data_IF_281865111956
#
_entry.id   IF_281865111956
#
_cell.length_a   1.000
_cell.length_b   1.000
_cell.length_c   1.000
_cell.angle_alpha   90.00
_cell.angle_beta   90.00
_cell.angle_gamma   90.00
#
_symmetry.space_group_name_H-M   'P 1'
#
loop_
_entity.id
_entity.type
_entity.pdbx_description
1 polymer ?
#
# COMPACT_ATOMS: atom_id res chain seq x y z
N UNK A 1 47.90 33.17 11.97
CA UNK A 1 48.46 32.94 10.57
C UNK A 1 49.98 32.77 10.40
N UNK A 2 50.87 31.87 10.69
CA UNK A 2 51.82 31.57 9.94
C UNK A 2 51.75 32.18 8.15
N UNK A 3 53.33 33.49 7.86
CA UNK A 3 53.08 33.36 6.46
C UNK A 3 53.09 32.49 5.77
N UNK A 4 52.49 32.65 4.35
CA UNK A 4 53.09 31.09 3.16
C UNK A 4 54.31 31.49 2.68
N UNK A 5 54.91 29.86 3.15
CA UNK A 5 56.74 29.82 2.65
C UNK A 5 56.78 29.74 1.22
N UNK A 6 57.64 30.78 0.94
CA UNK A 6 58.20 30.77 -0.53
C UNK A 6 58.35 29.66 -1.57
N UNK A 7 57.12 29.82 -2.57
CA UNK A 7 57.79 28.64 -3.27
C UNK A 7 58.53 28.62 -4.22
N UNK A 8 59.34 27.52 -4.20
CA UNK A 8 61.11 27.69 -4.87
C UNK A 8 60.97 27.80 -6.48
N UNK A 9 62.12 28.81 -6.33
CA UNK A 9 62.07 29.46 -7.54
C UNK A 9 62.17 28.66 -8.92
N UNK A 10 61.73 28.79 -9.74
CA UNK A 10 61.99 27.97 -10.48
C UNK A 10 63.84 27.48 -11.17
N UNK A 11 64.24 26.27 -11.26
CA UNK A 11 65.53 25.93 -11.32
C UNK A 11 66.07 26.26 -12.81
N UNK A 12 67.08 26.91 -12.54
CA UNK A 12 67.77 27.66 -13.86
C UNK A 12 69.29 26.89 -13.92
N UNK A 13 69.33 25.96 -13.58
CA UNK A 13 70.76 25.25 -13.53
C UNK A 13 70.82 24.42 -14.48
N UNK A 14 71.75 24.79 -15.54
CA UNK A 14 72.25 23.64 -16.85
C UNK A 14 72.70 22.81 -16.24
N UNK A 15 72.21 21.27 -16.29
CA UNK A 15 72.99 19.98 -16.29
C UNK A 15 73.52 19.80 -17.33
N UNK A 16 74.52 18.79 -17.62
CA UNK A 16 75.56 18.02 -18.78
C UNK A 16 75.13 17.55 -18.94
N UNK A 17 73.70 16.51 -18.39
CA UNK A 17 73.35 15.62 -19.50
C UNK A 17 71.56 15.12 -18.53
N UNK A 18 70.57 14.72 -19.69
CA UNK A 18 69.31 15.09 -19.11
C UNK A 18 69.21 14.02 -17.80
N UNK A 19 69.73 12.81 -16.99
CA UNK A 19 69.55 12.15 -16.03
C UNK A 19 69.99 12.90 -14.86
N UNK A 20 70.74 14.25 -14.65
CA UNK A 20 71.27 14.72 -13.84
C UNK A 20 70.24 16.07 -13.50
N UNK A 21 69.41 16.48 -13.79
CA UNK A 21 68.40 17.15 -13.51
C UNK A 21 67.51 16.30 -12.20
N UNK A 22 66.98 17.56 -11.08
CA UNK A 22 66.87 16.97 -9.74
C UNK A 22 65.25 16.21 -10.25
N UNK A 23 64.73 15.21 -10.96
CA UNK A 23 63.31 14.81 -11.45
C UNK A 23 62.21 15.07 -9.74
N UNK A 24 61.75 15.55 -10.47
CA UNK A 24 60.19 15.94 -9.12
C UNK A 24 60.16 14.51 -8.20
N UNK A 25 60.08 14.08 -6.79
CA UNK A 25 60.03 13.11 -6.46
C UNK A 25 58.72 12.51 -6.84
N UNK A 26 58.54 11.07 -7.10
CA UNK A 26 57.55 10.83 -7.74
C UNK A 26 57.07 10.31 -5.76
N UNK A 27 55.70 11.01 -5.91
CA UNK A 27 55.06 11.68 -4.37
C UNK A 27 54.72 9.75 -4.22
N UNK A 28 55.51 9.04 -3.66
CA UNK A 28 54.69 7.96 -2.72
C UNK A 28 53.28 7.89 -2.18
N UNK A 29 52.01 8.08 -2.06
CA UNK A 29 51.37 8.32 -1.77
C UNK A 29 51.56 7.07 -0.20
N UNK A 30 52.02 7.00 0.66
CA UNK A 30 52.28 6.53 1.70
C UNK A 30 51.08 6.67 2.56
N UNK A 31 49.58 6.55 2.92
CA UNK A 31 48.75 6.36 3.29
C UNK A 31 49.24 5.69 4.65
N UNK A 32 49.11 6.05 5.67
CA UNK A 32 49.92 5.58 7.20
C UNK A 32 49.00 3.77 7.24
N UNK A 33 49.92 2.90 7.70
CA UNK A 33 49.33 1.57 8.33
C UNK A 33 47.72 1.56 9.33
N UNK A 34 47.81 2.99 9.63
CA UNK A 34 46.83 3.53 10.38
C UNK A 34 45.72 3.63 9.83
N UNK A 35 46.05 4.17 8.72
CA UNK A 35 44.88 4.83 7.62
C UNK A 35 44.30 3.81 6.76
N UNK A 36 45.25 2.70 6.35
CA UNK A 36 44.57 1.41 5.69
C UNK A 36 43.59 0.96 6.61
N UNK A 37 44.22 0.47 7.95
CA UNK A 37 43.09 -0.20 8.82
C UNK A 37 42.30 1.12 9.31
N UNK A 38 42.33 1.92 9.50
CA UNK A 38 40.80 2.58 9.32
C UNK A 38 39.84 2.61 8.51
N UNK A 39 40.61 2.92 7.08
CA UNK A 39 39.66 2.53 5.99
C UNK A 39 39.57 1.11 5.76
N UNK A 40 39.74 0.12 6.35
CA UNK A 40 39.24 -1.41 6.25
C UNK A 40 38.37 -1.73 7.21
N UNK A 41 38.55 -0.74 8.69
CA UNK A 41 37.41 -0.81 9.34
C UNK A 41 36.19 -0.45 8.74
N UNK A 42 36.36 0.99 8.16
CA UNK A 42 34.97 1.81 7.59
C UNK A 42 34.46 0.43 6.68
N UNK A 43 34.90 0.28 5.34
CA UNK A 43 34.37 -0.79 4.53
C UNK A 43 33.77 -1.98 5.49
N UNK A 44 34.15 -2.79 6.63
CA UNK A 44 33.74 -3.74 7.12
C UNK A 44 32.32 -2.94 8.19
N UNK A 45 32.60 -1.89 8.85
CA UNK A 45 31.27 -1.14 8.86
C UNK A 45 29.98 -1.24 8.10
N UNK A 46 30.46 -0.68 7.20
CA UNK A 46 29.69 -0.56 5.80
C UNK A 46 28.50 -1.87 5.43
N UNK A 47 29.60 -3.08 4.86
CA UNK A 47 29.47 -4.38 5.00
C UNK A 47 27.95 -4.94 6.17
N UNK A 48 28.31 -4.77 6.98
CA UNK A 48 27.83 -5.28 8.16
C UNK A 48 26.34 -4.24 8.21
N UNK A 49 26.48 -2.84 8.26
CA UNK A 49 25.57 -2.60 8.16
C UNK A 49 24.49 -2.51 7.04
N UNK A 50 24.88 -2.99 5.61
CA UNK A 50 23.80 -2.82 4.35
C UNK A 50 23.63 -4.89 4.39
N UNK A 51 24.22 -5.31 5.25
CA UNK A 51 23.80 -7.22 5.85
C UNK A 51 23.11 -7.11 6.42
N UNK A 52 22.92 -6.47 7.57
CA UNK A 52 21.55 -6.18 8.83
C UNK A 52 20.84 -5.43 8.41
N UNK A 53 20.29 -4.22 7.08
CA UNK A 53 19.71 -3.64 7.02
C UNK A 53 19.27 -4.81 5.67
N UNK A 54 19.49 -5.74 5.08
CA UNK A 54 19.27 -6.22 4.10
C UNK A 54 18.10 -7.68 4.27
N UNK A 55 19.21 -8.06 5.67
CA UNK A 55 18.48 -9.28 6.43
C UNK A 55 16.76 -8.45 7.32
N UNK A 56 16.87 -7.84 8.30
CA UNK A 56 16.05 -7.21 8.71
C UNK A 56 14.58 -6.28 8.07
N UNK A 57 14.78 -5.81 6.82
CA UNK A 57 14.34 -5.15 6.08
C UNK A 57 13.92 -6.25 4.73
N UNK A 58 14.01 -7.92 5.02
CA UNK A 58 13.88 -8.52 3.52
C UNK A 58 12.25 -8.98 3.35
N UNK A 59 11.27 -8.72 4.39
CA UNK A 59 10.20 -8.77 4.34
C UNK A 59 9.36 -7.73 4.11
N UNK A 60 9.84 -6.35 4.16
CA UNK A 60 9.75 -5.62 3.29
C UNK A 60 9.57 -5.29 1.54
N UNK A 61 8.93 -4.55 1.36
CA UNK A 61 8.70 -4.28 -0.07
C UNK A 61 9.84 -3.61 -0.48
N UNK A 62 10.18 -3.85 -1.74
CA UNK A 62 11.76 -3.47 -2.30
C UNK A 62 11.39 -1.53 -2.44
N UNK A 63 10.20 -1.26 -2.35
CA UNK A 63 10.63 0.41 -2.86
C UNK A 63 10.68 0.89 -1.15
N UNK A 64 10.15 0.55 0.17
CA UNK A 64 10.45 0.60 1.62
C UNK A 64 11.82 0.17 1.25
N UNK A 65 12.44 -0.98 1.30
CA UNK A 65 14.00 -1.09 1.07
C UNK A 65 14.60 -0.31 0.61
N UNK A 66 14.54 0.16 -0.20
CA UNK A 66 15.48 1.34 -1.20
C UNK A 66 15.33 2.49 -0.35
N UNK A 67 14.11 3.10 0.35
CA UNK A 67 13.80 4.22 0.77
C UNK A 67 14.66 4.61 2.15
N UNK A 68 14.68 3.28 3.20
CA UNK A 68 15.12 3.07 4.22
C UNK A 68 16.61 2.80 3.56
N UNK A 69 17.40 2.33 2.69
CA UNK A 69 18.70 2.50 2.44
C UNK A 69 19.29 3.94 2.16
N UNK A 70 18.37 4.17 1.25
CA UNK A 70 18.57 5.80 0.61
C UNK A 70 18.81 6.84 1.86
N UNK A 71 18.06 6.64 2.40
CA UNK A 71 18.26 7.55 3.70
C UNK A 71 19.15 7.08 5.00
N UNK A 72 19.75 6.04 4.79
CA UNK A 72 20.84 4.87 5.63
C UNK A 72 22.27 6.41 4.98
N UNK A 73 21.86 5.90 3.47
CA UNK A 73 23.18 6.59 2.73
C UNK A 73 23.57 7.68 3.54
N UNK A 74 22.36 8.38 3.18
CA UNK A 74 22.51 10.25 3.38
C UNK A 74 22.71 9.97 4.44
N UNK A 75 22.90 9.45 5.51
CA UNK A 75 23.49 9.50 7.05
C UNK A 75 24.90 9.27 6.70
N UNK A 76 25.18 8.48 6.12
CA UNK A 76 26.61 7.83 5.77
C UNK A 76 27.09 9.03 5.49
N UNK A 77 26.84 9.52 3.98
CA UNK A 77 27.33 10.32 3.56
C UNK A 77 27.62 11.77 4.49
N UNK A 78 26.47 12.10 4.97
CA UNK A 78 26.76 13.60 5.42
C UNK A 78 27.50 13.29 7.24
N UNK A 79 27.27 12.23 7.88
CA UNK A 79 27.73 11.67 9.21
C UNK A 79 28.69 10.60 9.33
N UNK A 80 29.34 10.03 8.65
CA UNK A 80 29.97 8.73 8.56
C UNK A 80 29.43 7.86 9.08
N UNK A 81 30.22 6.04 8.83
CA UNK A 81 29.22 5.15 8.82
C UNK A 81 28.92 4.51 10.63
N UNK A 82 29.20 5.09 10.86
CA UNK A 82 29.23 4.99 12.62
C UNK A 82 27.64 5.57 13.37
N UNK A 83 27.58 6.76 12.67
CA UNK A 83 26.55 7.77 12.36
C UNK A 83 25.43 7.23 12.15
N UNK A 84 25.46 6.69 10.65
CA UNK A 84 24.66 5.76 10.03
C UNK A 84 24.03 4.49 10.55
N UNK A 85 25.03 3.63 11.21
CA UNK A 85 24.41 2.58 12.05
C UNK A 85 23.79 3.19 12.96
N UNK A 86 24.40 4.18 14.08
CA UNK A 86 23.16 4.17 14.77
C UNK A 86 21.92 4.25 14.68
N UNK A 87 21.75 5.45 13.62
CA UNK A 87 20.54 5.95 13.15
C UNK A 87 20.10 4.71 12.91
N UNK A 88 20.65 3.63 12.03
CA UNK A 88 20.07 2.48 11.95
C UNK A 88 19.26 1.96 13.15
N UNK A 89 20.40 1.46 13.93
CA UNK A 89 19.41 1.26 15.56
C UNK A 89 18.45 1.58 15.88
N UNK A 90 18.49 2.95 16.09
CA UNK A 90 17.34 3.77 16.12
C UNK A 90 16.00 3.21 15.40
N UNK A 91 16.02 3.49 14.30
CA UNK A 91 14.88 3.10 13.19
C UNK A 91 14.66 1.38 13.31
N UNK A 92 15.69 0.95 13.63
CA UNK A 92 14.90 -0.90 13.63
C UNK A 92 14.56 -1.00 14.75
N UNK A 93 15.04 -0.23 16.26
CA UNK A 93 14.25 -0.55 17.27
C UNK A 93 12.67 -0.13 17.48
N UNK A 94 12.57 1.40 16.28
CA UNK A 94 10.98 1.88 16.90
C UNK A 94 10.07 1.49 15.70
N UNK A 95 10.53 2.33 14.08
CA UNK A 95 10.01 2.60 12.98
C UNK A 95 9.89 1.11 12.49
N UNK A 96 10.85 0.30 12.21
CA UNK A 96 10.88 -1.25 11.57
C UNK A 96 9.56 -1.63 12.21
N UNK A 97 9.27 -2.05 13.72
CA UNK A 97 8.27 -2.91 14.14
C UNK A 97 7.05 -2.87 13.19
N UNK A 98 6.60 -1.42 13.35
CA UNK A 98 5.79 -0.82 12.53
C UNK A 98 5.04 -0.97 11.09
N UNK A 99 6.30 -0.80 10.30
CA UNK A 99 6.60 -1.44 9.09
C UNK A 99 6.35 -2.81 9.21
N UNK A 100 6.75 -3.61 9.71
CA UNK A 100 6.42 -5.00 9.85
C UNK A 100 4.85 -5.00 10.05
N UNK A 101 4.65 -4.80 11.03
CA UNK A 101 3.16 -5.08 11.76
C UNK A 101 2.07 -4.80 10.77
N UNK A 102 2.25 -3.84 9.63
CA UNK A 102 1.37 -3.13 8.81
C UNK A 102 1.64 -4.00 7.63
N UNK A 103 2.82 -4.48 7.42
CA UNK A 103 2.98 -5.32 6.17
C UNK A 103 2.54 -6.85 6.43
N UNK A 104 2.41 -7.28 7.49
CA UNK A 104 2.14 -8.72 7.99
C UNK A 104 0.45 -8.68 7.96
N UNK A 105 -0.36 -7.20 7.65
CA UNK A 105 -1.29 -7.54 7.78
C UNK A 105 -1.97 -7.60 6.13
N UNK A 106 -0.93 -8.08 5.39
CA UNK A 106 -1.25 -7.54 3.97
C UNK A 106 -0.84 -8.95 2.95
N UNK A 107 0.66 -9.39 3.62
CA UNK A 107 1.03 -10.36 2.69
C UNK A 107 0.63 -11.80 3.64
N UNK A 108 1.31 -12.80 2.48
CA UNK A 108 0.80 -13.83 2.70
C UNK A 108 1.99 -14.80 3.77
N UNK A 109 1.87 -15.08 4.95
CA UNK A 109 3.25 -15.62 5.76
C UNK A 109 3.59 -17.09 4.77
N UNK A 110 4.23 -17.17 3.91
CA UNK A 110 4.67 -18.06 3.61
C UNK A 110 6.21 -19.68 5.01
N UNK A 111 5.01 -20.09 5.38
CA UNK A 111 5.96 -20.63 6.70
C UNK A 111 6.60 -22.07 5.82
N UNK A 112 7.40 -22.39 5.49
CA UNK A 112 8.33 -23.57 4.66
C UNK A 112 8.84 -24.66 5.60
N UNK A 113 7.79 -25.58 5.53
CA UNK A 113 7.10 -26.07 4.62
C UNK A 113 5.41 -25.27 4.73
N UNK A 114 4.58 -24.98 4.09
CA UNK A 114 3.14 -23.93 4.52
C UNK A 114 2.49 -25.22 4.96
N UNK A 115 2.04 -24.51 5.97
CA UNK A 115 1.29 -25.66 7.22
C UNK A 115 0.40 -26.17 5.96
N UNK A 116 -0.20 -27.60 6.08
CA UNK A 116 -0.84 -28.45 5.52
C UNK A 116 -2.46 -27.93 5.43
N UNK A 117 -2.86 -26.54 5.28
CA UNK A 117 -4.25 -25.91 5.39
C UNK A 117 -5.31 -27.29 4.52
N UNK A 118 -4.16 -27.98 2.96
CA UNK A 118 -4.63 -29.15 2.87
C UNK A 118 -4.28 -29.94 3.21
N UNK A 119 -4.37 -30.28 4.25
CA UNK A 119 -3.76 -31.86 4.46
C UNK A 119 -4.86 -32.97 4.54
N UNK A 120 -6.52 -32.33 4.24
CA UNK A 120 -7.48 -33.41 4.29
C UNK A 120 -7.52 -33.65 2.89
N UNK A 121 -7.24 -32.84 2.04
CA UNK A 121 -7.33 -33.50 0.40
C UNK A 121 -6.67 -34.80 0.40
N UNK A 122 -6.39 -36.02 -0.18
CA UNK A 122 -6.16 -37.07 -0.37
C UNK A 122 -4.40 -36.88 -1.19
N UNK A 123 -3.44 -37.46 -0.94
CA UNK A 123 -2.33 -37.65 -1.46
C UNK A 123 -2.55 -38.10 -3.14
N UNK A 124 -2.40 -37.33 -3.49
CA UNK A 124 -2.11 -37.45 -5.01
C UNK A 124 -1.25 -37.07 -5.92
N UNK A 125 -0.46 -36.63 -7.13
CA UNK A 125 0.55 -36.32 -7.38
C UNK A 125 0.17 -34.95 -8.17
N UNK A 126 -1.13 -34.55 -8.50
CA UNK A 126 -1.33 -33.12 -8.90
C UNK A 126 -1.27 -32.47 -8.05
N UNK A 127 -1.75 -32.48 -6.51
CA UNK A 127 -1.29 -31.96 -5.70
C UNK A 127 -0.27 -30.94 -5.47
N UNK A 128 0.97 -31.38 -5.39
CA UNK A 128 2.62 -30.86 -5.83
C UNK A 128 2.64 -30.16 -6.54
N UNK A 129 1.96 -29.92 -8.33
CA UNK A 129 1.80 -28.73 -8.92
C UNK A 129 0.92 -27.69 -8.48
N UNK A 130 -0.38 -27.90 -8.18
CA UNK A 130 -1.36 -26.84 -7.60
C UNK A 130 -0.51 -26.12 -6.39
N UNK A 131 0.26 -27.15 -5.73
CA UNK A 131 1.07 -26.18 -4.45
C UNK A 131 2.24 -25.27 -5.06
N UNK A 132 2.57 -25.68 -5.99
CA UNK A 132 4.22 -25.03 -6.38
C UNK A 132 3.38 -23.54 -7.04
N UNK A 133 2.18 -23.61 -7.96
CA UNK A 133 2.21 -22.97 -8.72
C UNK A 133 1.09 -21.93 -7.54
N UNK A 134 0.56 -22.72 -6.60
CA UNK A 134 -0.18 -21.35 -5.46
C UNK A 134 0.91 -21.27 -4.91
N UNK A 135 2.35 -21.83 -4.71
CA UNK A 135 3.23 -20.76 -3.74
C UNK A 135 3.89 -19.64 -4.64
N UNK A 136 4.16 -19.67 -6.52
CA UNK A 136 4.51 -18.65 -7.31
C UNK A 136 3.50 -18.04 -6.81
N UNK A 137 1.73 -17.84 -6.88
CA UNK A 137 0.94 -16.64 -7.14
C UNK A 137 1.22 -16.29 -5.94
N UNK A 138 1.55 -17.08 -4.49
CA UNK A 138 1.59 -16.00 -3.19
C UNK A 138 3.03 -15.12 -3.50
N UNK A 139 3.95 -15.52 -3.58
CA UNK A 139 5.25 -15.02 -3.45
C UNK A 139 4.89 -13.36 -4.35
N UNK A 140 4.25 -13.57 -5.77
CA UNK A 140 3.79 -12.87 -6.50
C UNK A 140 2.56 -11.65 -5.86
N UNK A 141 1.70 -12.33 -5.24
CA UNK A 141 1.01 -11.64 -4.61
C UNK A 141 1.52 -10.49 -3.40
N UNK A 142 2.52 -11.13 -2.70
CA UNK A 142 3.67 -10.34 -1.74
C UNK A 142 4.21 -9.39 -2.54
N UNK A 143 4.26 -8.95 -3.90
CA UNK A 143 5.17 -8.11 -4.67
C UNK A 143 3.73 -6.61 -4.69
N UNK A 144 3.12 -7.44 -4.65
CA UNK A 144 1.69 -6.52 -5.10
C UNK A 144 2.11 -4.81 -4.80
N UNK A 145 2.62 -4.52 -3.78
CA UNK A 145 2.81 -2.81 -3.91
C UNK A 145 3.85 -2.14 -4.57
N UNK A 146 4.49 -3.34 -5.46
CA UNK A 146 5.77 -3.09 -6.94
C UNK A 146 5.33 -3.02 -7.76
N UNK A 147 3.56 -3.55 -8.27
CA UNK A 147 3.24 -4.00 -9.41
C UNK A 147 2.75 -2.50 -10.10
N UNK A 148 2.79 -2.65 -11.11
CA UNK A 148 2.37 -1.85 -12.25
C UNK A 148 0.91 -2.35 -12.39
N UNK A 149 0.14 -1.23 -13.00
CA UNK A 149 -1.36 -1.86 -13.64
C UNK A 149 -1.02 -3.23 -14.28
N UNK A 150 -0.45 -2.92 -15.38
CA UNK A 150 -0.30 -4.53 -16.17
C UNK A 150 0.13 -5.63 -15.36
N UNK A 151 1.16 -5.77 -14.88
CA UNK A 151 1.32 -6.86 -13.56
C UNK A 151 0.32 -7.17 -12.99
N UNK A 152 -0.46 -6.45 -12.08
CA UNK A 152 -1.89 -6.74 -11.26
C UNK A 152 -2.49 -7.62 -12.48
N UNK A 153 -2.66 -6.60 -13.77
CA UNK A 153 -3.29 -7.94 -15.14
C UNK A 153 -3.00 -9.12 -14.84
N UNK A 154 -1.82 -9.23 -15.49
CA UNK A 154 -1.12 -10.54 -15.53
C UNK A 154 -1.84 -11.47 -14.33
N UNK A 155 -1.18 -11.21 -12.61
CA UNK A 155 -1.66 -11.78 -11.82
C UNK A 155 -2.81 -12.08 -11.53
N UNK A 156 -4.02 -11.10 -12.24
CA UNK A 156 -5.27 -11.70 -11.71
C UNK A 156 -6.03 -12.65 -12.88
N UNK A 157 -5.73 -12.34 -14.09
CA UNK A 157 -5.63 -13.79 -15.25
C UNK A 157 -4.81 -14.91 -14.68
N UNK A 158 -4.10 -15.36 -14.20
CA UNK A 158 -3.16 -16.67 -13.88
C UNK A 158 -3.67 -16.74 -12.42
N UNK A 159 -4.47 -15.89 -11.41
CA UNK A 159 -5.27 -16.29 -10.08
C UNK A 159 -6.37 -16.63 -10.64
N UNK A 160 -7.04 -16.32 -11.71
CA UNK A 160 -8.44 -16.31 -12.68
C UNK A 160 -8.20 -18.08 -13.15
N UNK A 161 -7.16 -18.48 -13.45
CA UNK A 161 -6.73 -19.92 -14.37
C UNK A 161 -6.64 -20.64 -13.63
N UNK A 162 -6.16 -20.44 -12.47
CA UNK A 162 -5.54 -21.50 -11.51
C UNK A 162 -7.32 -21.76 -10.38
N UNK A 163 -8.19 -20.77 -10.31
CA UNK A 163 -9.01 -21.06 -9.67
C UNK A 163 -10.00 -21.98 -10.99
N UNK A 164 -10.20 -21.30 -12.17
CA UNK A 164 -10.68 -22.50 -12.75
C UNK A 164 -10.21 -23.81 -12.65
N UNK A 165 -8.91 -24.14 -12.60
CA UNK A 165 -8.62 -25.57 -12.80
C UNK A 165 -9.05 -26.27 -11.60
N UNK A 166 -8.61 -25.05 -10.46
CA UNK A 166 -9.15 -26.19 -8.80
C UNK A 166 -10.47 -26.04 -9.00
N UNK A 167 -11.82 -25.03 -9.63
CA UNK A 167 -12.92 -25.61 -10.13
C UNK A 167 -13.30 -27.05 -11.03
N UNK A 168 -12.75 -26.87 -11.62
CA UNK A 168 -12.45 -28.14 -12.81
C UNK A 168 -12.22 -29.34 -12.29
N UNK A 169 -11.15 -29.47 -11.17
CA UNK A 169 -11.46 -31.12 -10.15
C UNK A 169 -12.54 -30.93 -9.24
N UNK A 170 -13.04 -29.72 -8.93
CA UNK A 170 -14.02 -29.94 -7.86
C UNK A 170 -15.41 -30.49 -8.91
N UNK A 171 -15.59 -29.85 -10.01
CA UNK A 171 -16.72 -30.05 -11.21
C UNK A 171 -16.69 -31.71 -11.39
N UNK A 172 -15.59 -32.62 -11.59
CA UNK A 172 -15.01 -33.74 -11.73
C UNK A 172 -15.48 -34.81 -10.52
N UNK A 173 -15.59 -34.15 -9.44
CA UNK A 173 -15.74 -34.70 -7.93
C UNK A 173 -17.19 -34.29 -7.74
N UNK A 174 -17.94 -33.62 -8.42
CA UNK A 174 -19.30 -33.26 -7.99
C UNK A 174 -20.48 -33.08 -9.08
N UNK A 175 -20.11 -34.21 -9.58
CA UNK A 175 -21.11 -34.52 -11.20
C UNK A 175 -22.40 -35.37 -10.95
N UNK A 176 -22.38 -35.95 -10.43
CA UNK A 176 -23.51 -36.93 -9.29
C UNK A 176 -24.17 -35.87 -8.24
N UNK A 177 -23.66 -35.35 -8.04
CA UNK A 177 -24.50 -34.51 -6.74
C UNK A 177 -25.74 -33.22 -7.39
N UNK A 178 -26.56 -33.24 -6.36
CA UNK A 178 -27.69 -32.07 -6.07
C UNK A 178 -27.10 -30.39 -7.12
N UNK A 179 -27.76 -30.20 -7.56
CA UNK A 179 -27.52 -28.85 -8.30
C UNK A 179 -27.16 -27.89 -6.93
N UNK A 180 -27.63 -27.51 -5.75
CA UNK A 180 -27.32 -27.01 -4.92
C UNK A 180 -25.73 -27.47 -3.95
N UNK A 181 -25.75 -28.68 -4.05
CA UNK A 181 -24.34 -29.34 -3.66
C UNK A 181 -23.33 -29.22 -4.78
N UNK A 182 -23.65 -29.17 -5.79
CA UNK A 182 -22.51 -28.87 -7.25
C UNK A 182 -22.18 -27.46 -6.78
N UNK A 183 -23.01 -26.72 -7.33
CA UNK A 183 -22.62 -25.01 -7.12
C UNK A 183 -22.30 -25.13 -5.72
N UNK A 184 -22.07 -25.41 -4.38
CA UNK A 184 -21.38 -25.41 -3.20
C UNK A 184 -20.55 -25.46 -2.81
N UNK A 185 -20.14 -26.85 -4.16
CA UNK A 185 -18.45 -27.49 -4.12
C UNK A 185 -18.02 -26.50 -4.70
N UNK A 186 -18.29 -26.00 -5.85
CA UNK A 186 -17.33 -24.80 -6.74
C UNK A 186 -17.09 -23.99 -5.95
N UNK A 187 -18.20 -23.40 -5.44
CA UNK A 187 -18.09 -21.99 -4.51
C UNK A 187 -17.00 -22.63 -3.61
N UNK A 188 -17.28 -23.64 -2.59
CA UNK A 188 -16.39 -23.65 -1.56
C UNK A 188 -15.12 -23.83 -2.38
N UNK A 189 -14.75 -24.27 -3.47
CA UNK A 189 -13.24 -24.20 -4.15
C UNK A 189 -12.49 -23.10 -4.18
N UNK A 190 -13.36 -22.51 -5.13
CA UNK A 190 -13.01 -20.85 -5.51
C UNK A 190 -12.83 -20.07 -4.05
N UNK A 191 -13.59 -20.38 -3.24
CA UNK A 191 -13.75 -19.57 -1.78
C UNK A 191 -12.00 -20.27 -0.76
N UNK A 192 -11.70 -21.08 -1.20
CA UNK A 192 -10.67 -21.61 -0.19
C UNK A 192 -9.29 -20.60 -0.73
N UNK A 193 -8.80 -20.85 -2.47
CA UNK A 193 -8.17 -20.04 -3.18
C UNK A 193 -8.17 -18.74 -2.76
N UNK A 194 -9.45 -18.02 -2.93
CA UNK A 194 -9.71 -16.71 -2.46
C UNK A 194 -9.45 -15.99 -1.28
N UNK A 195 -9.91 -17.16 0.35
CA UNK A 195 -9.03 -16.80 1.33
C UNK A 195 -7.85 -16.92 1.58
N UNK A 196 -6.91 -17.92 1.16
CA UNK A 196 -5.36 -18.19 0.62
C UNK A 196 -5.12 -16.69 0.33
N UNK A 197 -5.60 -15.75 -0.69
CA UNK A 197 -5.26 -14.30 -0.72
C UNK A 197 -6.04 -13.64 0.17
N UNK A 198 -6.66 -13.78 1.13
CA UNK A 198 -6.97 -12.65 2.21
C UNK A 198 -8.20 -11.74 1.54
N UNK A 199 -8.53 -12.07 0.22
CA UNK A 199 -9.63 -11.55 -0.56
C UNK A 199 -11.08 -12.79 -0.78
N UNK A 200 -11.99 -13.15 0.10
CA UNK A 200 -13.21 -13.56 0.11
C UNK A 200 -14.05 -13.13 -0.61
N UNK A 201 -14.61 -13.51 -1.45
CA UNK A 201 -16.01 -13.21 -2.35
C UNK A 201 -16.82 -12.57 -1.64
N UNK A 202 -17.51 -11.54 -2.08
CA UNK A 202 -19.14 -11.43 -1.98
C UNK A 202 -19.60 -12.33 -1.29
N UNK A 203 -20.61 -12.77 -0.11
CA UNK A 203 -21.47 -13.87 -0.04
C UNK A 203 -20.67 -14.62 0.99
N UNK A 204 -19.22 -14.48 1.20
CA UNK A 204 -18.39 -15.91 1.70
C UNK A 204 -19.36 -16.18 3.43
N UNK A 205 -19.73 -14.97 4.07
CA UNK A 205 -20.21 -14.42 5.51
C UNK A 205 -21.22 -15.61 5.82
N UNK A 206 -22.16 -15.63 4.32
CA UNK A 206 -23.59 -16.17 4.16
C UNK A 206 -23.12 -17.52 3.65
N UNK A 207 -22.37 -17.54 3.02
CA UNK A 207 -21.33 -19.19 2.56
C UNK A 207 -21.47 -19.87 3.77
N UNK A 208 -20.40 -19.69 5.25
CA UNK A 208 -20.10 -20.04 5.75
C UNK A 208 -21.44 -20.56 7.12
N UNK A 209 -22.69 -19.54 6.91
CA UNK A 209 -23.67 -19.77 7.46
C UNK A 209 -24.64 -20.98 7.08
N UNK A 210 -24.78 -20.96 5.79
CA UNK A 210 -25.33 -22.12 5.69
C UNK A 210 -26.26 -20.88 4.87
N UNK A 211 -26.16 -19.73 4.50
CA UNK A 211 -27.78 -18.68 4.14
C UNK A 211 -27.72 -18.44 2.82
N UNK A 212 -26.49 -18.45 2.17
CA UNK A 212 -26.21 -18.36 1.02
C UNK A 212 -27.30 -19.07 -0.18
N UNK A 213 -28.16 -18.38 -1.05
CA UNK A 213 -28.82 -18.58 -1.88
C UNK A 213 -28.01 -19.51 -3.11
N UNK A 214 -28.76 -19.95 -4.03
CA UNK A 214 -28.45 -21.17 -4.93
C UNK A 214 -28.30 -19.49 -6.20
N UNK A 215 -29.13 -18.93 -7.09
CA UNK A 215 -28.37 -17.61 -7.46
C UNK A 215 -27.32 -16.70 -6.75
N UNK A 216 -27.11 -16.78 -5.83
CA UNK A 216 -25.87 -16.23 -5.46
C UNK A 216 -24.73 -16.74 -5.27
N UNK A 217 -24.80 -18.40 -4.91
CA UNK A 217 -23.58 -19.17 -5.45
C UNK A 217 -23.04 -19.14 -7.32
N UNK A 218 -24.10 -19.29 -7.41
CA UNK A 218 -23.83 -19.03 -9.12
C UNK A 218 -23.14 -18.03 -9.78
N UNK A 219 -23.59 -16.67 -8.86
CA UNK A 219 -22.62 -15.31 -9.14
C UNK A 219 -21.81 -15.49 -8.68
N UNK A 220 -21.48 -15.89 -7.39
CA UNK A 220 -19.90 -15.87 -6.56
C UNK A 220 -19.11 -17.07 -7.81
N UNK A 221 -19.46 -17.80 -8.10
CA UNK A 221 -18.32 -18.88 -8.48
C UNK A 221 -18.07 -18.23 -10.34
N UNK A 222 -19.20 -17.86 -10.57
CA UNK A 222 -19.07 -16.70 -12.38
C UNK A 222 -17.83 -15.71 -11.72
N UNK A 223 -18.18 -14.59 -10.60
CA UNK A 223 -17.37 -13.48 -10.00
C UNK A 223 -16.21 -14.26 -9.84
N UNK A 224 -15.59 -15.41 -9.27
CA UNK A 224 -14.16 -16.13 -8.91
C UNK A 224 -13.68 -16.44 -10.44
N UNK A 225 -13.97 -16.25 -11.34
CA UNK A 225 -13.27 -17.20 -12.90
C UNK A 225 -12.99 -16.24 -13.34
N UNK A 226 -13.87 -14.95 -12.62
CA UNK A 226 -13.68 -13.72 -14.03
C UNK A 226 -12.22 -12.34 -13.76
N UNK A 227 -11.04 -13.15 -14.49
CA UNK A 227 -10.02 -12.38 -14.11
C UNK A 227 -10.77 -10.54 -14.20
N UNK A 228 -11.32 -10.00 -14.63
CA UNK A 228 -11.28 -8.86 -14.29
C UNK A 228 -11.78 -8.65 -12.79
N UNK A 229 -12.75 -9.44 -12.10
CA UNK A 229 -12.92 -9.28 -11.00
C UNK A 229 -11.78 -9.43 -9.98
N UNK A 230 -10.82 -10.30 -10.12
CA UNK A 230 -9.43 -10.21 -9.63
C UNK A 230 -8.54 -9.02 -9.57
N UNK A 231 -8.62 -8.42 -11.07
CA UNK A 231 -8.08 -7.24 -11.36
C UNK A 231 -8.47 -5.87 -10.19
N UNK A 232 -9.84 -5.69 -10.19
CA UNK A 232 -10.18 -4.55 -9.75
C UNK A 232 -9.97 -4.69 -8.14
N UNK A 233 -9.85 -5.84 -7.78
CA UNK A 233 -9.79 -6.52 -6.15
C UNK A 233 -8.38 -5.99 -6.07
N UNK A 234 -7.25 -6.68 -6.66
CA UNK A 234 -6.40 -6.54 -6.38
C UNK A 234 -5.13 -5.07 -6.59
N UNK A 235 -6.06 -4.27 -7.43
CA UNK A 235 -5.53 -3.41 -7.92
C UNK A 235 -5.47 -2.00 -6.34
N UNK A 236 -7.02 -2.32 -5.98
CA UNK A 236 -7.85 -1.69 -4.77
C UNK A 236 -7.10 -2.08 -3.59
N UNK A 237 -6.58 -3.24 -3.58
CA UNK A 237 -5.23 -3.83 -2.20
C UNK A 237 -4.36 -3.12 -2.57
N UNK A 238 -3.25 -3.13 -3.79
CA UNK A 238 -2.23 -2.76 -3.78
C UNK A 238 -2.55 -1.55 -3.55
N UNK A 239 -2.94 -0.48 -4.22
CA UNK A 239 -3.06 1.16 -4.02
C UNK A 239 -3.27 0.96 -2.11
N UNK A 240 -3.85 0.79 -1.54
CA UNK A 240 -4.23 0.55 0.14
C UNK A 240 -3.01 -0.38 0.72
N UNK A 241 -2.49 -1.11 0.79
CA UNK A 241 -1.25 -1.45 1.10
C UNK A 241 -0.52 -0.56 0.83
N UNK A 242 0.27 0.11 -0.06
CA UNK A 242 1.52 1.13 -0.42
C UNK A 242 1.17 2.51 0.35
N UNK A 243 -0.06 2.15 0.43
CA UNK A 243 -0.48 3.92 1.05
C UNK A 243 -0.58 3.66 2.84
N UNK A 244 -0.98 2.10 3.14
CA UNK A 244 -1.06 2.09 4.67
C UNK A 244 0.53 1.58 5.13
N UNK A 245 1.71 1.67 4.11
CA UNK A 245 3.09 1.79 3.96
C UNK A 245 3.86 2.90 4.25
N UNK A 246 3.14 3.03 3.18
CA UNK A 246 3.85 5.12 3.77
C UNK A 246 2.82 6.19 4.84
N UNK A 247 2.18 5.83 5.54
CA UNK A 247 1.57 6.57 6.28
C UNK A 247 2.26 5.73 8.07
N UNK A 248 2.44 4.68 7.75
CA UNK A 248 3.24 4.06 8.93
C UNK A 248 4.98 4.58 8.96
N UNK A 249 5.51 4.35 7.74
CA UNK A 249 6.81 5.50 7.56
C UNK A 249 6.84 6.80 7.72
N UNK A 250 5.69 7.49 7.84
CA UNK A 250 5.82 8.70 8.42
C UNK A 250 5.61 9.48 7.20
N UNK A 251 5.07 9.28 5.85
CA UNK A 251 4.98 10.22 4.68
C UNK A 251 3.82 11.36 4.84
N UNK A 252 2.36 10.17 5.59
CA UNK A 252 1.37 11.21 6.37
C UNK A 252 1.46 11.67 7.30
N UNK A 253 1.36 13.41 7.60
CA UNK A 253 1.00 14.02 8.79
C UNK A 253 1.73 15.13 8.11
N UNK A 254 1.71 16.17 9.09
CA UNK A 254 1.57 17.30 9.68
C UNK A 254 3.12 17.90 8.18
N UNK A 255 3.93 17.28 8.75
CA UNK A 255 5.62 17.61 8.14
C UNK A 255 5.28 17.36 6.67
N UNK A 256 5.05 16.34 6.23
CA UNK A 256 5.18 15.55 4.99
C UNK A 256 3.89 16.19 4.40
N UNK A 257 2.85 15.18 4.09
CA UNK A 257 1.26 15.54 3.45
C UNK A 257 0.52 15.32 4.35
N UNK A 258 -0.76 16.07 4.48
CA UNK A 258 -1.43 16.15 5.57
C UNK A 258 -2.71 15.02 5.41
N UNK A 259 -3.12 14.54 4.40
CA UNK A 259 -4.27 13.63 4.56
C UNK A 259 -3.65 12.64 3.65
N UNK A 260 -2.78 12.05 2.71
CA UNK A 260 -2.55 11.19 2.39
C UNK A 260 -1.39 11.23 1.39
N UNK A 261 -0.39 9.96 1.29
CA UNK A 261 1.12 10.51 0.29
C UNK A 261 1.23 11.02 -0.42
N UNK A 262 2.03 11.74 -1.18
CA UNK A 262 2.27 12.22 -2.56
C UNK A 262 2.08 11.82 -3.67
N UNK A 263 2.68 10.26 -3.36
CA UNK A 263 2.43 9.30 -4.29
C UNK A 263 0.86 9.15 -4.92
N UNK A 264 -0.05 9.06 -3.98
CA UNK A 264 -1.66 9.17 -3.55
C UNK A 264 -2.12 10.41 -4.65
N UNK A 265 -1.55 11.28 -4.13
CA UNK A 265 -1.93 12.76 -4.93
C UNK A 265 -1.74 12.79 -6.16
N UNK A 266 -0.82 12.27 -6.33
CA UNK A 266 -0.12 12.41 -8.18
C UNK A 266 -0.85 11.07 -8.68
N UNK A 267 -1.43 9.82 -8.34
CA UNK A 267 -2.04 9.04 -8.83
C UNK A 267 -3.36 9.58 -9.31
N UNK A 268 -4.22 9.97 -8.19
CA UNK A 268 -5.47 10.50 -8.16
C UNK A 268 -5.39 11.75 -9.14
N UNK A 269 -4.90 12.62 -9.27
CA UNK A 269 -4.51 13.97 -10.39
C UNK A 269 -4.49 13.62 -11.18
N UNK A 270 -3.78 12.16 -11.91
CA UNK A 270 -3.47 11.56 -12.75
C UNK A 270 -4.95 10.70 -13.75
N UNK A 271 -5.68 10.31 -12.42
CA UNK A 271 -6.78 9.75 -12.66
C UNK A 271 -7.86 10.18 -12.82
N UNK A 272 -7.97 12.05 -12.27
CA UNK A 272 -8.63 13.04 -12.67
C UNK A 272 -8.29 13.55 -13.84
N UNK A 273 -7.50 13.44 -14.38
CA UNK A 273 -7.24 14.20 -15.88
C UNK A 273 -7.51 13.21 -16.84
N UNK A 274 -7.41 12.51 -16.69
CA UNK A 274 -7.80 10.90 -17.60
C UNK A 274 -9.41 10.95 -17.71
N UNK A 275 -10.01 11.04 -16.70
CA UNK A 275 -11.13 11.20 -16.34
C UNK A 275 -12.14 12.20 -16.94
N UNK A 276 -11.29 13.49 -16.92
CA UNK A 276 -11.68 14.76 -17.48
C UNK A 276 -11.58 14.68 -19.14
N UNK A 277 -9.90 14.18 -19.46
CA UNK A 277 -10.33 13.77 -20.79
C UNK A 277 -11.13 12.75 -21.45
N UNK A 278 -11.83 12.02 -20.81
CA UNK A 278 -12.78 11.06 -21.07
C UNK A 278 -14.09 12.04 -21.36
N UNK A 279 -14.64 12.65 -20.09
CA UNK A 279 -15.99 13.59 -19.99
C UNK A 279 -15.97 14.42 -21.36
N UNK A 280 -14.69 15.05 -21.45
CA UNK A 280 -14.92 16.25 -22.57
C UNK A 280 -14.99 15.78 -24.37
N UNK A 281 -15.14 14.21 -24.69
CA UNK A 281 -15.26 13.35 -25.75
C UNK A 281 -16.41 13.46 -25.58
N UNK A 282 -17.49 13.26 -24.12
CA UNK A 282 -18.70 12.78 -24.06
C UNK A 282 -19.47 13.62 -24.68
N UNK A 283 -20.72 13.54 -25.33
CA UNK A 283 -22.10 14.69 -25.44
C UNK A 283 -23.08 13.21 -24.88
N UNK A 284 -24.44 14.04 -24.37
CA UNK A 284 -25.57 12.92 -24.30
C UNK A 284 -26.16 14.24 -25.13
N UNK A 285 -26.83 13.37 -25.92
CA UNK A 285 -28.32 13.63 -26.67
C UNK A 285 -29.35 12.72 -26.38
N UNK A 286 -30.48 13.65 -26.44
CA UNK A 286 -31.59 13.39 -26.18
C UNK A 286 -32.01 12.65 -27.23
N UNK A 287 -33.21 11.82 -27.06
CA UNK A 287 -33.71 11.10 -28.25
C UNK A 287 -34.84 11.64 -29.01
N UNK A 288 -35.51 12.05 -27.79
CA UNK A 288 -36.40 12.90 -28.70
C UNK A 288 -36.80 14.67 -29.22
N UNK A 289 -36.11 14.86 -28.52
CA UNK A 289 -35.49 16.38 -29.19
C UNK A 289 -34.39 16.66 -30.00
N UNK A 290 -33.27 15.33 -29.87
CA UNK A 290 -32.09 15.75 -30.68
C UNK A 290 -31.12 16.67 -29.90
N UNK A 291 -31.54 17.52 -28.84
CA UNK A 291 -30.71 18.17 -28.03
C UNK A 291 -29.40 17.40 -27.28
N UNK A 292 -28.06 17.89 -27.65
CA UNK A 292 -26.78 17.68 -27.25
C UNK A 292 -26.32 18.38 -26.10
N UNK A 293 -26.11 17.54 -25.08
CA UNK A 293 -25.46 18.85 -24.18
C UNK A 293 -24.10 17.68 -23.42
N UNK A 294 -22.77 18.53 -23.55
CA UNK A 294 -21.99 17.98 -23.06
C UNK A 294 -21.75 17.59 -21.52
N UNK A 295 -21.59 16.08 -21.32
CA UNK A 295 -21.08 15.38 -20.06
C UNK A 295 -20.47 16.16 -18.80
N UNK A 296 -19.65 16.66 -19.84
CA UNK A 296 -18.27 17.41 -18.69
C UNK A 296 -19.43 19.02 -18.13
N UNK A 297 -20.32 19.50 -19.02
CA UNK A 297 -20.71 20.48 -18.14
C UNK A 297 -22.05 19.98 -17.31
N UNK A 298 -22.35 18.83 -17.51
CA UNK A 298 -23.61 18.35 -16.39
C UNK A 298 -22.87 17.38 -14.87
N UNK A 299 -21.48 16.92 -15.36
CA UNK A 299 -21.23 16.74 -14.24
C UNK A 299 -20.12 18.18 -13.39
N UNK A 300 -19.93 19.03 -13.70
CA UNK A 300 -19.33 20.54 -13.52
C UNK A 300 -21.12 21.04 -12.25
N UNK A 301 -22.00 21.33 -12.79
CA UNK A 301 -23.25 21.45 -12.59
C UNK A 301 -23.98 20.66 -11.37
N UNK A 302 -23.03 19.46 -11.05
CA UNK A 302 -23.35 18.42 -10.31
C UNK A 302 -22.94 18.58 -8.82
N UNK A 303 -23.33 17.83 -7.91
CA UNK A 303 -23.15 17.32 -6.81
C UNK A 303 -21.54 17.06 -6.67
N UNK A 304 -21.16 16.42 -7.55
CA UNK A 304 -19.63 15.79 -8.05
C UNK A 304 -18.80 17.38 -7.70
N UNK A 305 -19.08 18.41 -8.13
CA UNK A 305 -17.86 19.25 -7.94
C UNK A 305 -17.91 19.87 -6.87
N UNK A 306 -16.67 19.82 -5.83
CA UNK A 306 -16.42 20.18 -4.71
C UNK A 306 -17.05 21.63 -3.86
N UNK A 307 -17.20 22.55 -4.98
CA UNK A 307 -17.91 23.90 -4.16
C UNK A 307 -19.25 23.48 -4.11
N UNK A 308 -19.72 22.98 -5.08
CA UNK A 308 -21.26 23.01 -5.50
C UNK A 308 -21.72 22.38 -4.16
N UNK A 309 -21.15 21.43 -3.83
CA UNK A 309 -21.37 20.31 -2.60
C UNK A 309 -21.61 21.05 -1.55
N UNK A 310 -20.38 21.50 -0.84
CA UNK A 310 -19.95 22.68 -0.16
C UNK A 310 -21.30 23.79 0.12
N UNK A 311 -21.47 24.55 -0.91
CA UNK A 311 -22.74 25.39 -1.08
C UNK A 311 -24.18 24.24 -0.79
N UNK A 312 -24.57 23.55 -1.08
CA UNK A 312 -25.75 22.77 -1.09
C UNK A 312 -25.29 22.24 0.77
N UNK A 313 -24.60 21.43 1.00
CA UNK A 313 -23.71 21.38 2.56
C UNK A 313 -24.87 22.94 3.85
N UNK A 314 -23.51 24.09 2.96
CA UNK A 314 -23.99 25.30 3.87
C UNK A 314 -25.64 25.67 4.23
N UNK A 315 -26.36 25.79 2.67
CA UNK A 315 -27.54 25.66 2.43
C UNK A 315 -28.52 24.87 3.64
N UNK A 316 -27.82 23.58 3.41
CA UNK A 316 -29.09 22.42 4.28
C UNK A 316 -29.07 23.10 5.57
N UNK A 317 -27.58 23.28 6.07
CA UNK A 317 -27.30 23.52 7.70
C UNK A 317 -27.95 24.91 7.61
N UNK A 318 -28.03 25.82 6.87
CA UNK A 318 -29.17 27.18 7.02
C UNK A 318 -30.45 26.96 7.55
N UNK A 319 -30.82 25.88 6.31
CA UNK A 319 -32.73 25.88 6.42
C UNK A 319 -33.04 25.22 7.47
N UNK A 320 -32.23 24.00 7.87
CA UNK A 320 -32.33 23.27 9.22
C UNK A 320 -32.23 24.32 10.48
N UNK A 321 -31.21 25.50 10.40
CA UNK A 321 -31.10 26.20 11.51
C UNK A 321 -32.18 26.99 11.43
N UNK A 322 -32.88 27.69 10.94
CA UNK A 322 -34.34 28.22 10.61
C UNK A 322 -35.45 27.57 11.14
N UNK A 323 -35.30 26.63 10.18
CA UNK A 323 -36.54 25.97 11.40
C UNK A 323 -36.67 25.62 12.38
N UNK A 324 -35.49 25.03 13.16
CA UNK A 324 -35.21 25.04 14.58
C UNK A 324 -35.28 26.30 15.23
N UNK A 325 -34.82 27.29 15.13
CA UNK A 325 -35.15 28.78 15.51
C UNK A 325 -36.61 28.72 15.52
N UNK A 326 -37.31 29.07 14.47
CA UNK A 326 -38.61 29.31 14.46
C UNK A 326 -39.61 28.20 14.91
N UNK A 327 -38.96 27.18 15.21
CA UNK A 327 -39.78 26.37 16.30
C UNK A 327 -39.14 26.42 17.53
N UNK A 328 -38.62 27.09 18.17
CA UNK A 328 -38.11 27.58 19.52
C UNK A 328 -37.25 26.55 19.83
N UNK A 329 -35.96 25.89 19.18
CA UNK A 329 -35.30 24.76 19.21
C UNK A 329 -33.87 25.48 19.01
N UNK A 330 -32.98 24.99 19.60
CA UNK A 330 -31.28 25.57 18.81
C UNK A 330 -30.57 24.21 18.28
N UNK A 331 -30.10 24.91 16.92
CA UNK A 331 -29.54 23.92 16.07
C UNK A 331 -28.21 23.45 16.34
N UNK A 332 -27.53 22.26 16.56
CA UNK A 332 -25.87 22.06 16.78
C UNK A 332 -25.72 21.12 15.78
N UNK A 333 -24.06 21.41 15.65
CA UNK A 333 -23.47 20.46 15.16
C UNK A 333 -22.30 20.08 15.54
N UNK A 334 -22.35 18.98 14.78
CA UNK A 334 -21.45 17.75 15.92
C UNK A 334 -20.42 17.11 15.11
N UNK A 335 -18.90 17.64 14.86
CA UNK A 335 -18.09 16.49 14.36
C UNK A 335 -17.86 15.54 14.90
N UNK A 336 -17.48 14.21 14.86
CA UNK A 336 -17.20 12.85 15.49
C UNK A 336 -15.45 13.10 14.68
N UNK A 337 -14.49 12.52 15.76
CA UNK A 337 -13.23 12.14 15.27
C UNK A 337 -12.95 11.00 16.04
N UNK A 338 -12.18 10.18 15.01
CA UNK A 338 -11.74 8.89 15.40
C UNK A 338 -10.70 9.06 16.21
N UNK A 339 -10.61 8.50 17.54
CA UNK A 339 -10.12 7.92 18.67
C UNK A 339 -8.33 7.88 18.32
N UNK A 340 -7.31 8.95 19.15
CA UNK A 340 -6.27 8.42 19.23
C UNK A 340 -5.55 7.36 18.25
N UNK A 341 -5.73 6.13 18.62
CA UNK A 341 -5.34 4.72 18.66
C UNK A 341 -5.30 4.65 17.02
N UNK A 342 -6.40 5.15 16.04
CA UNK A 342 -6.45 5.15 14.91
C UNK A 342 -5.56 6.14 14.00
N UNK A 343 -4.70 7.26 14.84
CA UNK A 343 -4.05 8.03 13.86
C UNK A 343 -2.27 7.71 14.42
N UNK A 344 -1.68 7.64 13.45
CA UNK A 344 -0.46 7.12 13.09
C UNK A 344 0.30 8.21 13.62
N UNK A 345 0.31 9.41 13.12
CA UNK A 345 0.97 10.58 14.06
C UNK A 345 -0.04 11.49 14.75
N UNK A 346 0.69 12.36 15.34
CA UNK A 346 -0.18 13.67 16.18
C UNK A 346 -0.62 14.80 15.24
N UNK A 347 -1.38 15.24 15.73
CA UNK A 347 -1.71 17.03 15.12
C UNK A 347 -0.39 17.75 15.14
N UNK A 348 0.26 17.67 15.75
CA UNK A 348 1.61 18.40 15.83
C UNK A 348 2.86 17.97 14.67
N UNK A 349 2.81 16.02 14.33
CA UNK A 349 3.33 15.90 13.49
C UNK A 349 4.46 14.82 13.74
N UNK A 350 4.70 14.68 15.01
CA UNK A 350 5.70 13.15 15.54
C UNK A 350 4.50 12.25 15.65
N UNK A 351 5.33 11.32 15.94
CA UNK A 351 4.42 10.15 15.60
C UNK A 351 3.96 9.59 16.96
N UNK A 352 2.89 9.22 16.58
CA UNK A 352 1.68 8.71 17.61
C UNK A 352 1.99 7.00 18.50
N UNK A 353 2.28 7.17 19.60
CA UNK A 353 2.75 6.05 20.52
C UNK A 353 1.50 4.92 20.53
N UNK A 354 0.32 5.04 20.58
CA UNK A 354 -1.11 4.47 20.76
C UNK A 354 -1.48 4.05 19.76
N UNK A 355 -1.25 4.35 18.19
CA UNK A 355 -1.33 3.77 17.49
C UNK A 355 -1.14 2.24 16.44
N UNK A 356 -2.41 1.69 17.04
CA UNK A 356 -2.43 0.30 16.68
C UNK A 356 -2.67 -0.56 15.09
N UNK A 357 -1.77 0.12 14.23
CA UNK A 357 -1.66 -0.21 13.07
C UNK A 357 -3.29 -0.23 12.61
N UNK A 358 -4.23 0.41 12.83
CA UNK A 358 -5.26 1.03 11.96
C UNK A 358 -5.62 1.23 11.14
N UNK A 359 -5.95 0.87 9.77
CA UNK A 359 -5.66 1.53 8.21
C UNK A 359 -6.96 2.29 8.46
N UNK A 360 -6.95 3.28 7.15
CA UNK A 360 -8.53 4.41 7.06
C UNK A 360 -9.24 3.43 7.16
N UNK A 361 -9.76 2.46 6.06
CA UNK A 361 -10.58 1.62 6.50
C UNK A 361 -11.47 1.23 7.79
N UNK A 362 -10.01 0.32 8.47
CA UNK A 362 -10.76 0.11 9.48
C UNK A 362 -11.59 1.60 10.56
N UNK A 363 -10.52 2.71 10.93
CA UNK A 363 -11.51 4.04 11.14
C UNK A 363 -12.60 3.93 10.60
N UNK A 364 -12.85 4.13 9.58
CA UNK A 364 -13.87 4.66 8.29
C UNK A 364 -15.16 3.58 9.08
N UNK A 365 -14.60 2.17 9.21
CA UNK A 365 -15.64 1.48 9.66
C UNK A 365 -16.18 1.41 11.15
N UNK A 366 -15.48 1.89 12.22
CA UNK A 366 -15.56 2.26 13.35
C UNK A 366 -16.60 3.52 13.55
N UNK A 367 -16.39 4.33 12.23
CA UNK A 367 -17.31 5.73 12.57
C UNK A 367 -18.51 5.03 12.08
N UNK A 368 -18.40 4.07 11.20
CA UNK A 368 -19.75 4.03 10.47
C UNK A 368 -21.13 3.22 11.36
N UNK A 369 -20.31 2.16 12.44
CA UNK A 369 -20.16 1.49 13.54
C UNK A 369 -20.99 2.42 14.54
N UNK A 370 -20.65 3.26 14.67
CA UNK A 370 -20.76 4.65 15.66
C UNK A 370 -21.60 4.98 15.34
N UNK A 371 -22.03 5.47 14.17
CA UNK A 371 -23.30 6.01 14.15
C UNK A 371 -24.51 5.10 13.05
N UNK A 372 -24.15 3.68 13.18
CA UNK A 372 -25.70 2.87 13.22
C UNK A 372 -25.74 2.53 14.35
N UNK A 373 -24.96 2.66 15.82
CA UNK A 373 -25.13 2.65 17.02
C UNK A 373 -26.44 3.92 17.79
N UNK A 374 -25.54 4.63 16.86
CA UNK A 374 -26.56 5.92 17.34
C UNK A 374 -27.88 6.27 17.04
N UNK A 375 -28.16 5.68 15.29
CA UNK A 375 -29.09 5.59 14.62
C UNK A 375 -30.00 5.08 15.59
N UNK A 376 -29.64 3.44 15.89
CA UNK A 376 -30.48 3.03 16.74
C UNK A 376 -30.83 2.90 17.70
N UNK A 377 -30.06 4.03 18.53
CA UNK A 377 -30.53 4.44 19.77
C UNK A 377 -32.23 5.73 19.34
N UNK A 378 -31.43 6.62 18.63
CA UNK A 378 -32.66 7.77 18.29
C UNK A 378 -33.89 6.96 18.05
N UNK A 379 -33.86 5.87 17.12
CA UNK A 379 -34.89 4.72 16.96
C UNK A 379 -35.55 4.44 18.01
N UNK A 380 -34.71 4.12 18.92
CA UNK A 380 -35.77 3.33 20.62
C UNK A 380 -36.25 4.60 21.10
N UNK A 381 -35.93 5.89 20.97
CA UNK A 381 -36.44 7.08 21.39
C UNK A 381 -37.44 7.76 20.72
N UNK A 382 -37.70 6.92 19.47
CA UNK A 382 -38.38 7.51 18.28
C UNK A 382 -38.27 8.59 17.64
N UNK A 383 -36.91 8.94 17.91
CA UNK A 383 -36.35 10.18 16.82
C UNK A 383 -35.97 9.86 15.48
N UNK A 384 -36.78 10.12 14.32
CA UNK A 384 -36.29 9.99 13.32
C UNK A 384 -35.05 10.51 12.58
N UNK A 385 -34.46 10.26 12.06
CA UNK A 385 -33.04 10.04 11.60
C UNK A 385 -32.76 10.07 10.10
#
# INVERSE_FOLDING_TARGET
PPPPFPGKAPDTTVYPYPWNKPREAIGLERASMEDIAAAARERQAREQLESTMQQETGALPLFMRLRIQARMDEHDQQKGIYIAALKWRDFARRELPLLTAVNDRYRIHLDRPMPSVWSWMNASGATARHFADLQGLSERYNRLPEYTDEDVELLSQDIAIFIRAEMSEADEAAKDLDDYAYGRQLFAAGLRVAEHLNLPPAGAEKFRRHKLKDADLTAGVLQMQDDRYWCRRLKRLAHRWREHLQIAFGDVGRAASVYCSKKQISEWETQRKRTREILKQLEFEDEDSGERISVAAVYDSSVSNPALRRVELMTRIGGFNRIAIAAGFECRFYTMTAPSKYHARLHYGPRNHKWDHSTPKDTQQYLATLWQQIRADLARDEIQV
#
